data_IF_165038805414
#
_entry.id   IF_165038805414
#
_cell.length_a   1.000
_cell.length_b   1.000
_cell.length_c   1.000
_cell.angle_alpha   90.00
_cell.angle_beta   90.00
_cell.angle_gamma   90.00
#
_symmetry.space_group_name_H-M   'P 1'
#
loop_
_entity.id
_entity.type
_entity.pdbx_description
1 polymer ?
#
# COMPACT_ATOMS: atom_id res chain seq x y z
N UNK A 1 -25.28 -16.60 0.27
CA UNK A 1 -25.47 -14.85 0.66
C UNK A 1 -24.22 -14.79 0.71
N UNK A 2 -23.74 -13.78 0.56
CA UNK A 2 -22.60 -12.57 0.40
C UNK A 2 -21.77 -12.78 1.46
N UNK A 3 -20.64 -13.34 2.20
CA UNK A 3 -19.78 -13.17 3.53
C UNK A 3 -18.46 -12.49 3.28
N UNK A 4 -18.55 -11.05 3.11
CA UNK A 4 -17.32 -10.43 3.24
C UNK A 4 -16.01 -10.77 4.07
N UNK A 5 -16.40 -11.52 5.24
CA UNK A 5 -15.58 -12.00 6.29
C UNK A 5 -14.54 -12.99 5.79
N UNK A 6 -15.44 -13.91 5.52
CA UNK A 6 -15.54 -15.32 4.56
C UNK A 6 -14.20 -14.69 3.13
N UNK A 7 -14.49 -13.69 2.58
CA UNK A 7 -14.42 -13.43 1.15
C UNK A 7 -12.70 -12.73 1.64
N UNK A 8 -12.85 -12.18 2.70
CA UNK A 8 -11.51 -11.24 2.89
C UNK A 8 -10.28 -12.36 3.65
N UNK A 9 -11.06 -13.28 4.43
CA UNK A 9 -10.00 -14.50 4.87
C UNK A 9 -9.36 -14.90 3.95
N UNK A 10 -10.04 -15.94 2.78
CA UNK A 10 -9.97 -16.50 1.56
C UNK A 10 -9.18 -15.45 0.88
N UNK A 11 -8.97 -13.96 0.61
CA UNK A 11 -7.93 -13.54 -0.18
C UNK A 11 -6.47 -12.81 0.85
N UNK A 12 -7.14 -12.91 2.40
CA UNK A 12 -5.88 -12.68 3.24
C UNK A 12 -4.83 -13.77 3.33
N UNK A 13 -5.13 -15.60 3.40
CA UNK A 13 -5.36 -16.66 4.05
C UNK A 13 -4.26 -17.31 2.69
N UNK A 14 -4.69 -16.69 1.46
CA UNK A 14 -3.76 -17.67 0.22
C UNK A 14 -2.78 -17.31 0.49
N UNK A 15 -2.12 -18.50 0.59
CA UNK A 15 -0.63 -18.78 0.34
C UNK A 15 -0.01 -18.51 -0.85
N UNK A 16 1.04 -17.29 -0.23
CA UNK A 16 2.00 -16.76 -1.38
C UNK A 16 2.84 -17.86 -2.34
N UNK A 17 2.80 -17.68 -3.49
CA UNK A 17 3.59 -19.11 -4.64
C UNK A 17 5.07 -19.14 -3.67
N UNK A 18 4.89 -20.45 -4.01
CA UNK A 18 6.16 -20.50 -3.42
C UNK A 18 6.80 -20.20 -2.01
N UNK A 19 5.82 -19.75 -0.72
CA UNK A 19 6.59 -20.03 0.38
C UNK A 19 4.85 -20.83 1.02
N UNK A 20 5.16 -21.27 2.01
CA UNK A 20 3.99 -22.13 3.06
C UNK A 20 3.05 -20.83 3.82
N UNK A 21 3.42 -19.15 3.83
CA UNK A 21 2.94 -18.35 4.25
C UNK A 21 1.63 -17.74 3.85
N UNK A 22 0.55 -17.33 4.31
CA UNK A 22 -0.61 -16.32 3.74
C UNK A 22 0.00 -15.08 4.03
N UNK A 23 -1.24 -13.67 3.56
CA UNK A 23 -0.61 -13.07 3.40
C UNK A 23 -0.82 -12.06 4.98
N UNK A 24 -1.82 -12.79 5.47
CA UNK A 24 -1.91 -12.21 7.03
C UNK A 24 -0.67 -12.86 8.05
N UNK A 25 -0.44 -14.03 8.18
CA UNK A 25 0.61 -14.77 8.99
C UNK A 25 1.95 -14.06 8.11
N UNK A 26 2.35 -13.84 6.79
CA UNK A 26 3.61 -12.95 6.55
C UNK A 26 3.17 -11.68 6.83
N UNK A 27 2.43 -10.82 7.06
CA UNK A 27 2.34 -9.60 7.92
C UNK A 27 2.72 -9.33 9.06
N UNK A 28 2.59 -10.13 10.29
CA UNK A 28 2.20 -10.72 11.53
C UNK A 28 3.90 -11.34 11.49
N UNK A 29 4.72 -12.03 10.43
CA UNK A 29 5.81 -12.57 10.97
C UNK A 29 7.25 -11.26 10.09
N UNK A 30 6.47 -10.55 9.15
CA UNK A 30 6.95 -9.58 8.86
C UNK A 30 7.20 -8.17 9.51
N UNK A 31 6.34 -8.05 10.26
CA UNK A 31 6.78 -6.89 11.69
C UNK A 31 7.13 -7.67 12.79
N UNK A 32 7.19 -8.81 13.03
CA UNK A 32 8.14 -9.34 14.14
C UNK A 32 9.65 -9.59 13.65
N UNK A 33 9.81 -9.75 12.22
CA UNK A 33 11.38 -10.43 12.03
C UNK A 33 11.94 -8.72 11.60
N UNK A 34 10.88 -7.43 10.94
CA UNK A 34 11.19 -5.76 11.13
C UNK A 34 11.53 -5.79 12.48
N UNK A 35 11.00 -6.39 14.01
CA UNK A 35 11.42 -5.68 15.26
C UNK A 35 12.82 -6.38 15.64
N UNK A 36 13.23 -7.81 14.96
CA UNK A 36 14.49 -8.72 15.06
C UNK A 36 15.11 -8.39 14.35
N UNK A 37 15.39 -7.84 12.76
CA UNK A 37 16.22 -7.56 11.84
C UNK A 37 15.44 -7.29 10.76
N UNK A 38 15.89 -5.73 10.95
CA UNK A 38 14.86 -4.21 9.96
C UNK A 38 15.66 -4.62 7.96
N UNK A 39 16.70 -6.02 7.98
CA UNK A 39 17.24 -6.14 6.84
C UNK A 39 16.33 -7.09 6.01
N UNK A 40 15.97 -7.42 6.83
CA UNK A 40 15.60 -9.50 6.61
C UNK A 40 14.20 -9.51 5.34
N UNK A 41 13.06 -7.99 5.59
CA UNK A 41 11.71 -7.85 5.27
C UNK A 41 11.59 -7.38 3.94
N UNK A 42 12.51 -8.11 2.25
CA UNK A 42 11.89 -7.75 1.26
C UNK A 42 11.08 -8.41 0.73
N UNK A 43 11.01 -9.05 0.63
CA UNK A 43 10.66 -10.46 -0.31
C UNK A 43 8.68 -10.76 -1.13
N UNK A 44 8.18 -9.70 -0.80
CA UNK A 44 6.89 -9.98 -0.58
C UNK A 44 5.91 -9.84 -1.67
N UNK A 45 6.30 -8.57 -2.56
CA UNK A 45 5.38 -8.63 -3.76
C UNK A 45 5.32 -8.05 -5.00
N UNK A 46 6.52 -8.85 -5.10
CA UNK A 46 6.77 -8.79 -6.92
C UNK A 46 5.83 -9.86 -7.73
N UNK A 47 4.85 -10.45 -7.03
CA UNK A 47 4.10 -11.51 -7.97
C UNK A 47 2.36 -10.91 -8.14
N UNK A 48 2.27 -9.61 -7.64
CA UNK A 48 0.73 -9.09 -7.92
C UNK A 48 0.78 -7.97 -8.57
N UNK A 49 2.11 -7.37 -8.89
CA UNK A 49 1.53 -5.86 -9.82
C UNK A 49 2.20 -5.78 -11.02
N UNK A 50 2.38 -7.28 -11.86
CA UNK A 50 2.55 -7.24 -13.03
C UNK A 50 1.92 -7.37 -14.59
N UNK A 51 2.06 -5.84 -14.63
CA UNK A 51 1.56 -4.86 -15.75
C UNK A 51 3.31 -4.15 -16.29
N UNK A 52 3.36 -3.68 -17.79
CA UNK A 52 4.62 -3.04 -18.15
C UNK A 52 5.25 -2.03 -17.05
N UNK A 53 4.62 -1.69 -16.51
CA UNK A 53 5.56 -0.31 -15.70
C UNK A 53 6.00 -1.30 -14.32
N UNK A 54 5.81 -2.12 -14.12
CA UNK A 54 6.23 -2.75 -12.51
C UNK A 54 7.67 -3.25 -12.84
N UNK A 55 8.36 -3.44 -14.14
CA UNK A 55 9.96 -3.94 -14.51
C UNK A 55 10.82 -3.25 -13.19
N UNK A 56 10.44 -1.77 -13.65
CA UNK A 56 11.55 -1.33 -12.70
C UNK A 56 11.74 -0.86 -11.10
N UNK A 57 10.95 -1.95 -10.60
CA UNK A 57 10.85 -1.95 -9.45
C UNK A 57 11.97 -3.35 -9.07
N UNK A 58 12.81 -3.38 -9.30
CA UNK A 58 14.21 -4.76 -9.22
C UNK A 58 15.27 -4.26 -8.19
N UNK A 59 15.00 -3.19 -7.11
CA UNK A 59 15.51 -2.79 -6.17
C UNK A 59 14.82 -2.33 -4.89
N UNK A 60 14.99 -2.93 -3.82
CA UNK A 60 14.78 -2.39 -2.62
C UNK A 60 13.58 -1.45 -2.70
N UNK A 61 12.26 -2.03 -2.92
CA UNK A 61 11.19 -1.06 -3.11
C UNK A 61 9.68 -1.65 -2.87
N UNK A 62 8.69 -1.04 -1.89
CA UNK A 62 7.32 -1.90 -1.66
C UNK A 62 7.33 -3.39 -1.44
N UNK A 63 7.39 -3.12 -0.23
CA UNK A 63 6.32 -3.95 1.13
C UNK A 63 4.77 -3.42 1.86
N UNK A 64 4.21 -2.99 0.63
CA UNK A 64 2.78 -1.99 1.14
C UNK A 64 2.51 -3.56 1.66
N UNK A 65 2.39 -4.16 2.79
CA UNK A 65 1.94 -4.96 3.24
C UNK A 65 0.02 -4.94 4.03
N UNK A 66 -1.00 -5.05 2.96
CA UNK A 66 -2.35 -4.95 3.63
C UNK A 66 -2.80 -3.88 3.93
N UNK A 67 -4.15 -3.84 4.43
CA UNK A 67 -5.08 -2.50 4.62
C UNK A 67 -5.06 -1.79 6.09
N UNK A 68 -3.78 -2.73 6.95
CA UNK A 68 -3.60 -1.77 8.21
C UNK A 68 -2.74 -0.95 7.93
N UNK A 69 -1.82 -1.01 6.52
CA UNK A 69 -0.95 -0.19 6.17
C UNK A 69 -1.78 1.27 5.46
N UNK A 70 -2.57 0.97 4.78
CA UNK A 70 -3.35 2.04 4.56
C UNK A 70 -4.09 2.65 5.49
N UNK A 71 -4.66 2.15 6.34
CA UNK A 71 -5.27 3.12 7.62
C UNK A 71 -4.09 3.51 8.69
N UNK A 72 -3.00 3.15 8.58
CA UNK A 72 -1.51 3.77 9.11
C UNK A 72 -1.02 5.26 8.28
N UNK A 73 -0.64 4.80 7.06
CA UNK A 73 -0.74 6.02 6.03
C UNK A 73 -1.15 7.16 6.18
N UNK A 74 -3.04 6.97 6.06
CA UNK A 74 -3.89 7.98 5.81
C UNK A 74 -3.84 8.50 7.26
N UNK A 75 -3.76 7.84 8.57
CA UNK A 75 -3.48 8.08 10.06
C UNK A 75 -2.33 9.12 9.93
N UNK A 76 -1.46 9.09 9.57
CA UNK A 76 -0.20 9.80 10.11
C UNK A 76 -0.27 10.89 8.71
N UNK A 77 -0.93 10.47 7.49
CA UNK A 77 -1.37 12.12 6.88
C UNK A 77 -2.20 13.09 7.69
N UNK A 78 -2.86 12.20 8.07
CA UNK A 78 -4.36 13.33 8.92
C UNK A 78 -3.59 13.98 9.79
N UNK A 79 -3.00 13.08 11.12
CA UNK A 79 -2.15 13.81 12.04
C UNK A 79 -1.26 14.91 11.77
N UNK A 80 -0.35 14.63 10.87
CA UNK A 80 0.63 15.98 10.15
C UNK A 80 -0.12 17.16 9.86
N UNK A 81 -1.72 16.79 9.04
CA UNK A 81 -2.66 17.45 8.11
C UNK A 81 -3.28 19.15 9.84
N UNK A 82 -3.70 17.91 11.04
CA UNK A 82 -4.04 18.40 11.78
C UNK A 82 -2.96 19.57 12.76
N UNK A 83 -1.80 18.57 12.80
CA UNK A 83 -0.85 19.54 13.87
C UNK A 83 -0.19 20.92 12.90
N UNK A 84 -1.19 21.01 11.91
CA UNK A 84 -0.62 22.12 10.73
C UNK A 84 1.32 22.14 10.09
N UNK A 85 1.34 20.90 9.95
CA UNK A 85 3.24 20.66 9.28
C UNK A 85 2.58 20.82 8.02
N UNK A 86 3.83 21.13 7.29
CA UNK A 86 3.96 21.27 6.05
C UNK A 86 3.85 19.61 5.11
N UNK A 87 3.34 19.07 4.30
CA UNK A 87 3.49 18.02 3.76
C UNK A 87 4.48 17.46 3.18
N UNK A 88 5.67 18.28 3.33
CA UNK A 88 6.97 17.49 2.70
C UNK A 88 7.89 17.45 4.01
N UNK A 89 7.71 17.59 5.47
CA UNK A 89 8.19 18.52 6.28
C UNK A 89 8.40 17.19 7.42
N UNK A 90 7.70 16.03 6.93
CA UNK A 90 7.53 14.56 7.27
C UNK A 90 9.44 14.20 7.38
N UNK A 91 9.63 13.80 8.55
CA UNK A 91 11.50 13.44 8.33
C UNK A 91 11.69 12.61 7.94
N UNK A 92 12.80 13.31 7.77
CA UNK A 92 13.66 12.16 6.54
C UNK A 92 13.79 10.99 6.43
N UNK A 93 13.35 10.42 7.19
CA UNK A 93 13.20 8.44 8.00
C UNK A 93 11.35 8.23 6.96
N UNK A 94 11.69 7.69 5.72
CA UNK A 94 10.34 7.04 5.68
C UNK A 94 9.54 6.41 6.36
N UNK A 95 7.96 7.32 6.21
CA UNK A 95 6.87 6.51 7.26
C UNK A 95 6.89 5.24 7.34
N UNK A 96 6.67 4.63 8.95
CA UNK A 96 6.91 3.52 9.28
C UNK A 96 5.26 2.94 9.17
N UNK A 97 5.37 1.82 8.48
CA UNK A 97 4.10 1.43 7.86
C UNK A 97 3.13 0.36 8.95
N UNK A 98 3.52 1.49 10.01
CA UNK A 98 2.93 0.58 10.89
C UNK A 98 1.06 0.52 11.46
N UNK A 99 0.67 -0.12 11.95
CA UNK A 99 -1.11 -0.37 11.81
C UNK A 99 -0.96 1.15 13.08
N UNK A 100 -2.22 2.01 12.37
CA UNK A 100 -3.31 3.06 13.19
C UNK A 100 -3.63 2.19 14.64
N UNK A 101 -3.43 3.30 15.31
CA UNK A 101 -3.43 3.53 16.90
C UNK A 101 -5.24 2.81 17.09
N UNK A 102 -5.27 1.64 17.82
CA UNK A 102 -6.54 1.02 18.40
C UNK A 102 -7.91 2.01 19.00
N UNK A 103 -7.39 3.07 19.18
CA UNK A 103 -8.71 4.18 19.64
C UNK A 103 -9.12 5.39 18.64
N UNK A 104 -8.45 4.92 17.38
CA UNK A 104 -8.24 6.43 16.45
C UNK A 104 -10.08 5.30 15.26
N UNK A 105 -10.45 5.94 14.71
CA UNK A 105 -11.47 5.87 13.72
C UNK A 105 -10.44 5.40 12.76
N UNK A 106 -9.28 5.38 12.25
CA UNK A 106 -8.37 4.59 11.20
C UNK A 106 -8.11 2.80 11.35
N UNK A 107 -8.01 2.92 12.47
CA UNK A 107 -8.24 1.68 13.23
C UNK A 107 -9.86 0.04 12.73
N UNK A 108 -9.28 -0.65 11.99
CA UNK A 108 -10.33 -1.26 11.45
C UNK A 108 -11.27 -2.00 12.00
N UNK A 109 -10.89 -2.29 13.10
CA UNK A 109 -12.08 -2.72 14.33
C UNK A 109 -12.99 -1.26 14.55
N UNK A 110 -13.08 -0.69 14.36
CA UNK A 110 -14.06 0.81 14.87
C UNK A 110 -14.73 0.89 13.59
N UNK A 111 -14.32 0.76 11.96
CA UNK A 111 -15.74 0.34 11.34
C UNK A 111 -16.95 0.80 11.55
N UNK A 112 -18.10 1.47 11.00
CA UNK A 112 -19.19 1.92 11.92
C UNK A 112 -19.58 0.47 10.83
N UNK A 113 -19.44 -0.08 9.57
CA UNK A 113 -20.10 -1.32 9.31
C UNK A 113 -19.51 -2.55 8.78
N UNK A 114 -18.40 -2.57 10.36
CA UNK A 114 -17.31 -3.98 10.34
C UNK A 114 -16.39 -3.71 9.71
N UNK A 115 -15.22 -4.24 10.09
CA UNK A 115 -13.41 -4.43 9.34
C UNK A 115 -13.77 -4.98 8.45
N UNK A 116 -14.42 -6.07 7.81
CA UNK A 116 -14.68 -6.79 6.69
C UNK A 116 -15.05 -6.15 5.48
N UNK A 117 -16.40 -5.50 5.92
CA UNK A 117 -17.33 -4.46 4.61
C UNK A 117 -16.15 -3.30 4.07
N UNK A 118 -15.49 -2.70 5.05
CA UNK A 118 -14.75 -1.88 5.11
C UNK A 118 -13.20 -2.09 4.19
N UNK A 119 -12.70 -2.97 4.94
CA UNK A 119 -11.80 -3.74 3.79
C UNK A 119 -12.04 -4.38 2.35
N UNK A 120 -13.24 -4.34 2.08
CA UNK A 120 -13.45 -4.82 0.88
C UNK A 120 -13.67 -3.26 -0.27
N UNK A 121 -14.14 -2.30 0.74
CA UNK A 121 -14.50 -1.08 0.50
C UNK A 121 -13.53 -0.53 -0.30
N UNK A 122 -11.95 -0.38 0.86
CA UNK A 122 -10.88 -0.29 0.21
C UNK A 122 -10.39 -1.13 -0.93
N UNK A 123 -10.35 -2.00 -1.06
CA UNK A 123 -9.99 -2.82 -2.03
C UNK A 123 -10.89 -2.53 -3.44
N UNK A 124 -11.59 -2.25 -3.81
CA UNK A 124 -12.91 -1.62 -4.22
C UNK A 124 -12.40 -0.20 -5.32
N UNK A 125 -11.86 0.21 -3.85
CA UNK A 125 -11.19 1.68 -4.10
C UNK A 125 -10.04 1.38 -4.98
N UNK A 126 -9.04 0.33 -4.58
CA UNK A 126 -8.15 -0.16 -5.25
C UNK A 126 -8.19 -0.35 -6.75
N UNK A 127 -8.76 -1.45 -6.89
CA UNK A 127 -9.49 -1.32 -8.48
C UNK A 127 -10.14 -0.40 -9.11
N UNK A 128 -10.73 0.78 -8.45
CA UNK A 128 -11.50 1.55 -9.55
C UNK A 128 -10.42 2.38 -9.68
N UNK A 129 -9.30 2.82 -8.92
CA UNK A 129 -7.78 3.35 -9.52
C UNK A 129 -7.39 2.70 -10.22
N UNK A 130 -6.95 1.08 -10.28
CA UNK A 130 -6.48 0.81 -11.43
C UNK A 130 -7.02 0.57 -12.43
N UNK A 131 -8.58 0.76 -12.73
CA UNK A 131 -9.37 1.15 -14.04
C UNK A 131 -9.59 2.43 -14.45
N UNK A 132 -8.86 3.11 -14.12
CA UNK A 132 -9.23 4.54 -14.50
C UNK A 132 -8.34 5.11 -15.71
N UNK A 133 -7.17 4.42 -16.10
CA UNK A 133 -6.68 4.51 -17.31
C UNK A 133 -7.46 4.18 -18.71
N UNK A 134 -8.96 2.88 -18.13
CA UNK A 134 -9.91 2.28 -19.01
C UNK A 134 -9.04 1.16 -19.49
N UNK A 135 -7.56 0.38 -19.52
CA UNK A 135 -7.66 -0.18 -20.32
C UNK A 135 -7.18 -1.74 -19.56
N UNK A 136 -8.47 -2.44 -19.18
CA UNK A 136 -8.22 -4.38 -18.70
C UNK A 136 -9.11 -4.60 -19.80
N UNK A 137 -8.34 -4.77 -20.89
CA UNK A 137 -8.93 -6.30 -21.86
C UNK A 137 -9.31 -7.42 -21.20
N UNK A 138 -9.56 -8.12 -22.48
CA UNK A 138 -9.89 -9.34 -22.25
C UNK A 138 -8.39 -10.42 -21.75
N UNK A 139 -7.57 -10.20 -22.42
CA UNK A 139 -6.30 -10.81 -22.66
C UNK A 139 -5.86 -10.76 -21.30
N UNK A 140 -5.07 -8.98 -20.81
CA UNK A 140 -5.27 -8.90 -19.37
C UNK A 140 -5.97 -9.53 -18.28
N UNK A 141 -7.49 -9.33 -18.47
CA UNK A 141 -8.17 -10.37 -17.25
C UNK A 141 -7.88 -11.43 -17.45
N UNK A 142 -8.00 -12.63 -18.38
CA UNK A 142 -7.39 -13.83 -18.45
C UNK A 142 -6.08 -13.91 -17.52
N UNK A 143 -5.05 -13.05 -17.97
CA UNK A 143 -3.58 -12.60 -17.32
C UNK A 143 -3.80 -13.01 -15.69
N UNK A 144 -5.27 -11.34 -15.00
CA UNK A 144 -4.87 -11.82 -14.00
C UNK A 144 -5.79 -13.07 -13.21
N UNK A 145 -6.87 -13.31 -14.06
CA UNK A 145 -7.38 -15.02 -13.09
C UNK A 145 -6.30 -16.07 -13.37
N UNK A 146 -5.51 -16.12 -14.28
CA UNK A 146 -4.60 -16.77 -14.23
C UNK A 146 -3.30 -16.47 -12.86
N UNK A 147 -3.21 -15.73 -12.92
CA UNK A 147 -2.44 -15.36 -11.44
C UNK A 147 -2.77 -15.31 -10.21
N UNK A 148 -3.85 -14.84 -10.40
CA UNK A 148 -5.10 -15.12 -8.88
C UNK A 148 -4.98 -16.55 -8.33
N UNK A 149 -5.57 -17.33 -9.27
CA UNK A 149 -5.15 -19.08 -9.03
C UNK A 149 -3.76 -19.48 -8.74
N UNK A 150 -2.70 -18.89 -9.39
CA UNK A 150 -1.64 -19.12 -9.18
C UNK A 150 -1.07 -19.16 -8.04
N UNK A 151 -1.67 -17.70 -7.42
CA UNK A 151 -1.76 -17.18 -6.08
C UNK A 151 -2.40 -17.58 -4.90
N UNK A 152 -3.13 -19.36 -5.07
CA UNK A 152 -3.54 -19.70 -4.14
C UNK A 152 -5.11 -18.88 -3.48
N UNK A 153 -5.51 -18.12 -4.23
CA UNK A 153 -6.59 -17.34 -3.97
C UNK A 153 -7.89 -18.05 -4.12
N UNK A 154 -9.09 -18.32 -3.50
CA UNK A 154 -9.86 -18.84 -3.34
C UNK A 154 -10.68 -18.90 -4.45
N UNK A 155 -11.68 -19.85 -4.91
CA UNK A 155 -13.00 -19.59 -6.41
C UNK A 155 -13.69 -18.27 -6.05
N UNK A 156 -14.40 -18.24 -4.86
CA UNK A 156 -15.35 -17.06 -4.54
C UNK A 156 -14.49 -15.68 -4.49
N UNK A 157 -13.03 -15.72 -3.94
CA UNK A 157 -12.15 -14.64 -4.05
C UNK A 157 -11.77 -14.03 -5.11
N UNK A 158 -11.47 -15.11 -6.34
CA UNK A 158 -11.23 -14.75 -7.88
C UNK A 158 -12.33 -14.30 -8.12
N UNK A 159 -13.84 -14.89 -8.22
CA UNK A 159 -15.37 -14.44 -9.15
C UNK A 159 -15.11 -12.71 -8.16
N UNK A 160 -15.32 -12.45 -6.91
CA UNK A 160 -15.31 -11.15 -6.68
C UNK A 160 -14.56 -10.19 -7.37
N UNK A 161 -13.21 -10.40 -7.23
CA UNK A 161 -12.13 -9.62 -7.64
C UNK A 161 -12.71 -9.55 -9.60
N UNK A 162 -12.75 -10.60 -10.30
CA UNK A 162 -12.97 -10.30 -11.83
C UNK A 162 -14.53 -9.75 -11.89
N UNK A 163 -15.49 -9.71 -11.15
CA UNK A 163 -16.58 -9.13 -10.79
C UNK A 163 -16.35 -7.50 -10.91
N UNK A 164 -15.68 -6.78 -9.83
CA UNK A 164 -14.93 -5.86 -9.56
C UNK A 164 -14.22 -5.18 -10.98
N UNK A 165 -13.44 -6.13 -11.39
CA UNK A 165 -12.87 -5.81 -12.86
C UNK A 165 -13.78 -5.20 -13.68
N UNK A 166 -15.05 -5.88 -14.12
CA UNK A 166 -16.05 -6.19 -15.31
C UNK A 166 -17.17 -4.78 -14.99
N UNK A 167 -17.02 -4.73 -13.87
CA UNK A 167 -17.84 -3.83 -13.45
C UNK A 167 -17.52 -2.14 -14.03
N UNK A 168 -18.68 -0.99 -14.28
CA UNK A 168 -18.39 0.07 -14.69
C UNK A 168 -17.85 0.54 -13.54
N UNK A 169 -17.14 1.75 -13.41
CA UNK A 169 -16.64 2.51 -12.65
C UNK A 169 -17.88 3.43 -11.98
N UNK A 170 -18.19 3.49 -10.45
CA UNK A 170 -18.92 3.70 -10.16
C UNK A 170 -18.51 4.59 -8.79
N UNK A 171 -17.98 5.44 -9.26
CA UNK A 171 -17.15 6.66 -7.83
C UNK A 171 -18.48 6.79 -7.10
N UNK A 172 -19.61 7.28 -7.42
CA UNK A 172 -21.14 7.81 -6.31
C UNK A 172 -20.85 6.79 -5.15
N UNK A 173 -21.26 5.43 -5.57
CA UNK A 173 -21.20 3.93 -4.58
C UNK A 173 -19.98 3.73 -3.59
N UNK A 174 -19.38 4.03 -4.56
CA UNK A 174 -17.36 3.91 -3.69
C UNK A 174 -17.53 4.95 -2.66
N UNK A 175 -18.03 6.21 -3.27
CA UNK A 175 -17.45 7.10 -2.53
C UNK A 175 -18.84 7.34 -0.87
N UNK A 176 -19.77 7.15 -0.86
CA UNK A 176 -21.35 6.63 -0.58
C UNK A 176 -20.83 5.63 0.82
N UNK A 177 -19.80 4.69 0.55
CA UNK A 177 -18.88 3.75 1.60
C UNK A 177 -18.84 4.10 2.06
N UNK A 178 -17.34 5.32 2.06
CA UNK A 178 -17.13 6.16 3.27
C UNK A 178 -17.87 6.94 4.30
N UNK A 179 -18.12 5.83 5.17
CA UNK A 179 -18.70 6.79 6.45
C UNK A 179 -18.51 7.49 7.31
N UNK A 180 -17.38 8.37 7.51
CA UNK A 180 -16.67 8.86 8.74
C UNK A 180 -15.51 9.65 7.85
N UNK A 181 -15.45 10.90 8.54
CA UNK A 181 -13.78 11.61 7.82
C UNK A 181 -12.41 10.33 7.41
N UNK A 182 -12.51 9.95 8.68
CA UNK A 182 -11.33 8.82 8.59
C UNK A 182 -11.21 7.86 7.42
N UNK A 183 -12.30 7.06 7.27
CA UNK A 183 -12.44 6.83 6.34
C UNK A 183 -12.27 7.07 4.48
N UNK A 184 -13.09 8.33 4.49
CA UNK A 184 -12.84 8.79 3.53
C UNK A 184 -10.64 9.42 2.86
N UNK A 185 -10.58 9.34 4.19
CA UNK A 185 -8.77 9.41 3.44
C UNK A 185 -8.19 8.40 3.94
N UNK A 186 -8.70 6.91 4.24
CA UNK A 186 -8.12 6.19 3.39
C UNK A 186 -8.88 5.35 2.33
N UNK A 187 -10.01 5.97 2.06
CA UNK A 187 -10.11 5.33 0.67
C UNK A 187 -9.39 6.16 -0.52
N UNK A 188 -9.14 7.76 -0.41
CA UNK A 188 -7.91 8.39 -1.14
C UNK A 188 -7.19 7.52 -1.19
N UNK A 189 -6.14 7.43 0.05
CA UNK A 189 -4.88 6.71 0.65
C UNK A 189 -4.81 5.64 -0.33
N UNK A 190 -5.80 4.30 -0.37
CA UNK A 190 -5.87 3.36 -1.00
C UNK A 190 -5.76 3.47 -2.50
N UNK A 191 -6.56 4.31 -3.06
CA UNK A 191 -6.64 4.66 -4.16
C UNK A 191 -5.12 5.00 -4.88
N UNK A 192 -4.66 6.23 -4.51
CA UNK A 192 -3.22 6.62 -4.46
C UNK A 192 -1.92 5.45 -4.47
N UNK A 193 -2.70 4.97 -3.47
CA UNK A 193 -1.45 3.95 -3.22
C UNK A 193 -1.60 2.88 -4.92
N UNK A 194 -2.59 2.21 -5.41
CA UNK A 194 -3.08 1.32 -6.26
C UNK A 194 -2.25 2.23 -7.07
N UNK A 195 -2.20 3.19 -7.55
CA UNK A 195 -1.55 3.92 -9.26
C UNK A 195 -0.59 4.64 -8.69
N UNK A 196 0.22 4.85 -9.95
CA UNK A 196 0.84 6.31 -10.10
C UNK A 196 0.35 7.11 -10.85
N UNK A 197 0.45 8.43 -10.51
CA UNK A 197 -0.44 9.44 -11.72
C UNK A 197 0.48 10.11 -12.31
N UNK A 198 0.66 9.14 -13.37
CA UNK A 198 1.46 9.69 -14.74
C UNK A 198 0.88 10.28 -15.75
N UNK A 199 -0.57 9.20 -15.75
CA UNK A 199 -1.27 9.60 -16.82
C UNK A 199 -2.26 10.97 -16.45
N UNK A 200 -2.99 11.35 -17.75
CA UNK A 200 -3.95 12.37 -17.10
C UNK A 200 -5.15 11.99 -16.65
N UNK A 201 -5.69 10.72 -16.64
CA UNK A 201 -7.12 9.36 -16.42
C UNK A 201 -6.45 9.61 -15.43
N UNK A 202 -5.52 8.77 -14.88
CA UNK A 202 -4.99 8.52 -13.26
C UNK A 202 -5.30 9.39 -12.59
N UNK A 203 -4.63 11.13 -12.83
CA UNK A 203 -4.60 12.11 -12.37
C UNK A 203 -6.10 13.06 -12.03
N UNK A 204 -7.02 12.85 -12.96
CA UNK A 204 -8.12 13.12 -12.86
C UNK A 204 -9.15 12.02 -11.96
N UNK A 205 -8.92 11.28 -12.06
CA UNK A 205 -9.44 9.77 -11.36
C UNK A 205 -9.38 10.44 -9.57
N UNK A 206 -8.03 10.82 -9.20
CA UNK A 206 -7.99 11.79 -8.24
C UNK A 206 -8.12 12.21 -7.44
N UNK A 207 -8.55 13.59 -8.69
CA UNK A 207 -9.54 14.39 -8.49
C UNK A 207 -10.51 14.67 -8.31
N UNK A 208 -11.08 13.58 -8.56
CA UNK A 208 -12.67 13.29 -8.64
C UNK A 208 -13.00 12.53 -7.69
N UNK A 209 -12.24 12.06 -7.18
CA UNK A 209 -12.36 11.22 -5.69
C UNK A 209 -12.24 11.72 -4.85
N UNK A 210 -10.76 12.86 -4.65
CA UNK A 210 -11.21 13.93 -3.95
C UNK A 210 -12.22 15.21 -3.63
N UNK A 211 -12.56 15.25 -4.68
CA UNK A 211 -13.83 16.05 -4.40
C UNK A 211 -14.99 15.50 -4.34
N UNK A 212 -15.18 14.56 -4.38
CA UNK A 212 -16.63 13.98 -4.15
C UNK A 212 -16.11 13.24 -2.63
N UNK A 213 -15.10 13.07 -2.31
CA UNK A 213 -15.17 12.94 -0.81
C UNK A 213 -15.15 14.09 0.28
N UNK A 214 -15.13 14.95 -0.74
CA UNK A 214 -15.05 16.04 0.00
C UNK A 214 -13.75 16.85 0.89
N UNK A 215 -12.35 16.31 0.19
CA UNK A 215 -11.27 16.21 1.04
C UNK A 215 -10.23 17.97 0.86
N UNK A 216 -10.29 18.41 2.07
CA UNK A 216 -9.73 19.44 1.44
C UNK A 216 -8.51 19.39 0.94
N UNK A 217 -7.52 20.59 -0.08
CA UNK A 217 -6.58 20.24 -1.22
C UNK A 217 -5.82 20.15 -0.21
N UNK A 218 -5.10 20.54 1.11
CA UNK A 218 -4.59 20.37 2.09
C UNK A 218 -4.40 19.52 2.86
N UNK A 219 -5.33 18.39 2.79
CA UNK A 219 -4.97 17.15 3.61
C UNK A 219 -5.00 16.58 2.13
N UNK A 220 -5.13 16.39 1.19
CA UNK A 220 -4.71 15.71 0.01
C UNK A 220 -3.48 15.92 -0.12
N UNK A 221 -2.48 16.93 -0.08
CA UNK A 221 -1.13 16.85 -0.10
C UNK A 221 -0.25 16.09 0.53
N UNK A 222 -0.88 16.18 2.25
CA UNK A 222 -0.24 15.51 3.07
C UNK A 222 -0.48 14.02 2.34
N UNK A 223 -1.26 13.18 1.93
CA UNK A 223 -1.70 12.11 1.71
C UNK A 223 -0.88 12.00 0.63
N UNK A 224 -0.98 13.10 -0.30
CA UNK A 224 -0.01 12.31 -1.40
C UNK A 224 1.40 12.34 -0.87
N UNK A 225 2.17 13.25 -0.26
CA UNK A 225 3.34 13.46 0.07
C UNK A 225 3.48 12.08 0.95
N UNK A 226 3.01 11.48 1.90
CA UNK A 226 2.96 10.57 2.74
C UNK A 226 3.44 9.25 1.79
N UNK A 227 1.85 8.64 0.91
CA UNK A 227 2.17 7.62 0.30
C UNK A 227 3.51 7.99 -0.67
N UNK A 228 3.72 8.93 -0.90
CA UNK A 228 4.95 9.11 -2.14
C UNK A 228 5.97 8.63 -1.30
N UNK A 229 6.66 9.12 -0.37
CA UNK A 229 7.34 8.67 0.56
C UNK A 229 8.16 7.44 0.88
N UNK A 230 6.36 7.00 1.40
CA UNK A 230 6.31 5.37 1.55
C UNK A 230 6.64 4.13 -0.17
N UNK A 231 6.27 4.76 -0.83
CA UNK A 231 6.75 4.42 -2.25
C UNK A 231 8.08 4.23 -2.45
N UNK A 232 8.97 5.96 -2.01
CA UNK A 232 10.26 5.85 -2.68
C UNK A 232 11.44 4.35 -1.92
N UNK A 233 12.11 4.23 -2.60
CA UNK A 233 13.53 3.04 -2.59
C UNK A 233 14.05 3.93 -1.12
N UNK A 234 14.40 2.85 -0.40
CA UNK A 234 15.42 3.25 1.13
C UNK A 234 16.73 3.28 0.41
N UNK A 235 17.33 4.62 0.72
CA UNK A 235 18.66 5.24 0.14
C UNK A 235 19.33 4.12 1.46
N UNK A 236 19.63 3.44 1.80
CA UNK A 236 21.00 3.24 2.43
C UNK A 236 22.10 4.72 3.00
N UNK A 237 22.10 4.93 3.82
CA UNK A 237 23.29 5.65 3.86
C UNK A 237 24.62 4.93 3.44
N UNK A 238 25.49 4.83 2.50
CA UNK A 238 26.42 4.12 2.64
C UNK A 238 27.67 5.08 3.67
N UNK A 239 27.73 3.97 4.98
CA UNK A 239 28.32 4.57 5.92
C UNK A 239 29.69 4.66 5.33
N UNK A 240 30.05 6.44 5.61
CA UNK A 240 31.67 6.68 5.53
C UNK A 240 32.62 5.68 5.57
N UNK A 241 33.19 4.99 4.37
CA UNK A 241 34.31 4.46 4.70
C UNK A 241 35.17 4.75 4.95
N UNK A 242 35.92 4.62 6.52
CA UNK A 242 36.77 5.27 7.26
C UNK A 242 37.78 4.77 6.03
N UNK A 243 38.21 6.68 5.47
CA UNK A 243 39.45 6.57 4.70
C UNK A 243 40.93 5.78 5.66
N UNK A 244 41.36 4.51 5.17
CA UNK A 244 42.39 4.06 5.86
C UNK A 244 43.43 5.27 5.53
N UNK A 245 43.51 5.72 7.34
CA UNK A 245 44.32 6.94 7.55
C UNK A 245 45.70 6.19 7.53
N UNK A 246 46.67 6.77 6.16
CA UNK A 246 47.91 6.41 6.23
C UNK A 246 49.12 5.81 6.98
N UNK A 247 50.25 4.70 6.15
CA UNK A 247 51.08 4.37 6.79
C UNK A 247 51.99 5.20 8.10
N UNK A 248 52.34 3.91 9.04
CA UNK A 248 52.47 5.11 10.19
C UNK A 248 54.21 5.00 9.71
N UNK A 249 55.10 6.14 9.45
CA UNK A 249 56.76 6.21 8.85
C UNK A 249 57.39 6.42 9.94
N UNK A 250 57.37 5.64 10.89
CA UNK A 250 58.07 5.53 12.18
C UNK A 250 58.33 3.50 12.61
N UNK A 251 59.35 3.47 11.51
CA UNK A 251 60.21 2.21 11.71
C UNK A 251 61.91 2.25 11.58
N UNK A 252 62.59 3.04 12.54
CA UNK A 252 63.63 3.46 12.98
C UNK A 252 64.35 2.08 12.92
N UNK A 253 65.64 1.33 12.40
CA UNK A 253 66.08 -0.26 12.45
C UNK A 253 67.80 0.17 13.51
N UNK A 254 67.84 -0.46 13.87
CA UNK A 254 69.12 -0.79 15.00
C UNK A 254 69.53 0.36 15.89
N UNK A 255 69.87 0.42 17.27
CA UNK A 255 70.39 -0.52 17.65
C UNK A 255 69.79 -0.74 19.25
#
# INVERSE_FOLDING_TARGET
MFDPKKLLDDLLGSQVPGTKTSVRDGAGKAAQMAKDNPLAAGALVAVLLGTKTGRSVTGKAATIGGLAAIGGLAYQAYKNYQAGKQPAETPQSQPELLPPPSDTGFHPANAPQGDAEFALTLIRAMIAAAKADGHVDDEERGKIAGKLRLAGIDTEAEQFLMAELDAPLDLDTLTAAARTEEQKVELYTASRLAIEPDSRAERGYLDLLAGRLGLPDALVDHVEATVSAAKAPQTVPVGEAQTASAPNPNVNPRW
#
